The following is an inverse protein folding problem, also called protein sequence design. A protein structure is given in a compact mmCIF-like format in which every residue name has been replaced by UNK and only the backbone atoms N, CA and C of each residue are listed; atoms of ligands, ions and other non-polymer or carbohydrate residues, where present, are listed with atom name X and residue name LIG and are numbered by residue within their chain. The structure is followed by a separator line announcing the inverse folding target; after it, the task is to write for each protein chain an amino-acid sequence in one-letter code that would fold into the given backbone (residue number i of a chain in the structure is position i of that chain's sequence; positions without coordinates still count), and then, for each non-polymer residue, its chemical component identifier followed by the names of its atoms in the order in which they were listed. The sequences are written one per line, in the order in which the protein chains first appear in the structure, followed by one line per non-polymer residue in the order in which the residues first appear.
data_IF_544849501475
#
_entry.id   IF_544849501475
#
_cell.length_a   1.000
_cell.length_b   1.000
_cell.length_c   1.000
_cell.angle_alpha   90.00
_cell.angle_beta   90.00
_cell.angle_gamma   90.00
#
_symmetry.space_group_name_H-M   'P 1'
#
loop_
_entity.id
_entity.type
_entity.pdbx_description
1 polymer ?
#
# COMPACT_ATOMS: atom_id res chain seq x y z
N UNK A 1 -1.88 47.27 0.87
CA UNK A 1 -1.81 45.67 0.92
C UNK A 1 -1.94 45.41 2.66
N UNK A 2 -2.91 44.95 3.01
CA UNK A 2 -3.27 44.47 4.59
C UNK A 2 -2.22 43.44 5.11
N UNK A 3 -1.92 43.99 6.20
CA UNK A 3 -0.99 42.74 6.58
C UNK A 3 -1.26 41.47 7.02
N UNK A 4 -2.50 41.41 7.08
CA UNK A 4 -3.19 39.71 6.86
C UNK A 4 -2.81 39.23 5.14
N UNK A 5 -3.04 39.81 4.58
CA UNK A 5 -2.45 39.38 2.87
C UNK A 5 -1.26 39.16 3.14
N UNK A 6 -0.09 39.96 3.74
CA UNK A 6 1.65 39.64 3.74
C UNK A 6 1.49 38.56 4.76
N UNK A 7 0.89 37.90 5.92
CA UNK A 7 1.01 37.03 6.52
C UNK A 7 0.41 35.56 6.07
N UNK A 8 -0.28 35.96 5.04
CA UNK A 8 -0.63 34.53 4.15
C UNK A 8 0.41 34.17 3.18
N UNK A 9 0.90 34.91 2.36
CA UNK A 9 1.56 35.06 1.13
C UNK A 9 2.71 34.61 1.71
N UNK A 10 3.47 35.14 2.92
CA UNK A 10 4.67 34.23 3.64
C UNK A 10 4.42 33.03 4.31
N UNK A 11 3.20 32.42 4.58
CA UNK A 11 2.69 31.29 4.70
C UNK A 11 2.94 30.40 3.68
N UNK A 12 2.07 30.73 2.31
CA UNK A 12 2.09 29.76 0.97
C UNK A 12 3.32 30.03 0.62
N UNK A 13 4.03 31.15 0.81
CA UNK A 13 5.81 31.28 0.28
C UNK A 13 6.05 30.00 0.80
N UNK A 14 6.65 29.81 2.04
CA UNK A 14 6.96 28.39 3.11
C UNK A 14 6.47 27.04 2.97
N UNK A 15 5.17 27.01 2.70
CA UNK A 15 4.15 25.69 2.26
C UNK A 15 5.16 25.54 1.09
N UNK A 16 4.80 26.17 -0.12
CA UNK A 16 5.72 25.94 -1.59
C UNK A 16 7.19 25.39 -1.38
N UNK A 17 7.47 25.96 -0.64
CA UNK A 17 9.11 25.65 -1.04
C UNK A 17 9.08 24.51 0.22
N UNK A 18 8.54 24.27 0.81
CA UNK A 18 8.63 23.11 1.53
C UNK A 18 8.65 21.44 0.43
N UNK A 19 7.34 21.58 -0.13
CA UNK A 19 6.61 21.12 -1.39
C UNK A 19 7.84 20.70 -2.38
N UNK A 20 8.41 21.80 -2.63
CA UNK A 20 9.66 22.43 -4.00
C UNK A 20 10.77 21.17 -3.35
N UNK A 21 11.31 21.64 -1.93
CA UNK A 21 12.07 20.59 -1.72
C UNK A 21 11.72 19.07 -1.98
N UNK A 22 10.59 18.60 -1.04
CA UNK A 22 10.40 17.34 -1.29
C UNK A 22 10.56 17.12 -2.65
N UNK A 23 9.79 17.50 -3.55
CA UNK A 23 9.79 17.14 -4.64
C UNK A 23 10.92 16.81 -5.67
N UNK A 24 12.81 16.99 -5.07
CA UNK A 24 13.62 16.96 -5.58
C UNK A 24 13.92 15.73 -5.89
N UNK A 25 13.23 14.70 -4.61
CA UNK A 25 13.98 13.54 -4.38
C UNK A 25 12.16 12.66 -5.07
N UNK A 26 11.70 12.61 -5.31
CA UNK A 26 10.44 11.80 -6.18
C UNK A 26 10.77 10.84 -6.81
N UNK A 27 10.54 9.32 -6.59
CA UNK A 27 10.78 8.64 -7.30
C UNK A 27 9.63 8.50 -8.56
N UNK A 28 10.55 7.94 -9.47
CA UNK A 28 9.38 8.16 -11.04
C UNK A 28 8.11 7.08 -10.44
N UNK A 29 6.89 7.30 -11.45
CA UNK A 29 5.50 6.92 -10.89
C UNK A 29 6.43 5.30 -11.92
N UNK A 30 6.48 5.27 -12.60
CA UNK A 30 6.88 3.69 -13.22
C UNK A 30 7.81 2.81 -12.32
N UNK A 31 8.76 3.38 -11.71
CA UNK A 31 9.31 2.50 -10.54
C UNK A 31 8.66 2.40 -9.57
N UNK A 32 7.98 3.35 -8.62
CA UNK A 32 7.21 3.04 -7.91
C UNK A 32 5.65 1.54 -8.08
N UNK A 33 5.61 2.14 -8.95
CA UNK A 33 4.61 1.05 -9.86
C UNK A 33 5.44 -0.79 -9.95
N UNK A 34 6.54 -0.61 -10.36
CA UNK A 34 7.58 -1.65 -10.37
C UNK A 34 7.56 -2.03 -8.82
N UNK A 35 7.93 -1.37 -8.05
CA UNK A 35 8.25 -2.07 -6.82
C UNK A 35 7.18 -2.45 -5.71
N UNK A 36 5.36 -1.70 -6.38
CA UNK A 36 4.31 -2.57 -5.50
C UNK A 36 4.11 -3.69 -6.46
N UNK A 37 4.23 -4.04 -7.58
CA UNK A 37 3.97 -5.30 -8.38
C UNK A 37 5.12 -6.35 -7.96
N UNK A 38 6.46 -6.09 -7.52
CA UNK A 38 7.06 -6.80 -7.46
C UNK A 38 7.23 -7.39 -5.87
N UNK A 39 5.99 -6.64 -5.04
CA UNK A 39 5.77 -6.92 -3.80
C UNK A 39 4.55 -7.75 -3.98
N UNK A 40 3.54 -7.33 -4.46
CA UNK A 40 2.34 -8.23 -4.61
C UNK A 40 2.71 -9.57 -5.51
N UNK A 41 3.98 -9.92 -5.98
CA UNK A 41 4.63 -11.26 -6.41
C UNK A 41 5.61 -11.86 -4.98
N UNK A 42 5.75 -10.96 -4.07
CA UNK A 42 6.35 -11.72 -3.22
C UNK A 42 5.49 -12.30 -2.25
N UNK A 43 4.77 -11.95 -2.24
CA UNK A 43 3.72 -12.43 -0.93
C UNK A 43 2.41 -13.60 -1.34
N UNK A 44 2.76 -14.59 -0.73
CA UNK A 44 1.90 -15.11 -0.87
C UNK A 44 0.27 -14.90 0.04
N UNK A 45 -0.64 -14.93 -0.99
CA UNK A 45 -2.06 -13.46 -0.52
C UNK A 45 -2.62 -15.51 0.02
N UNK A 46 -3.15 -15.40 1.03
CA UNK A 46 -4.60 -16.79 1.82
C UNK A 46 -5.74 -16.19 1.03
N UNK A 47 -6.20 -15.42 0.39
CA UNK A 47 -7.11 -15.35 -0.33
C UNK A 47 -7.30 -15.15 -2.03
N UNK A 48 -6.05 -15.44 -2.30
CA UNK A 48 -5.79 -15.64 -3.97
C UNK A 48 -6.05 -16.70 -4.03
N UNK A 49 -7.21 -17.12 -5.82
CA UNK A 49 -7.44 -18.54 -6.12
C UNK A 49 -6.43 -19.41 -6.15
N UNK A 50 -5.06 -18.62 -6.39
CA UNK A 50 -3.80 -19.90 -6.64
C UNK A 50 -3.27 -20.46 -5.01
N UNK A 51 -3.65 -19.94 -4.14
CA UNK A 51 -3.15 -20.11 -2.62
C UNK A 51 -3.97 -21.84 -2.50
N UNK A 52 -2.65 -22.56 -2.33
CA UNK A 52 -2.76 -24.18 -2.29
C UNK A 52 -2.78 -24.81 -0.70
N UNK A 53 -2.63 -23.87 0.37
CA UNK A 53 -2.06 -24.02 1.55
C UNK A 53 -3.73 -24.33 2.00
N UNK A 54 -3.62 -25.25 3.46
CA UNK A 54 -5.66 -25.41 3.73
C UNK A 54 -5.47 -24.59 4.54
N UNK A 55 -6.69 -23.96 4.24
CA UNK A 55 -7.50 -23.05 5.65
C UNK A 55 -7.24 -23.88 7.14
N UNK A 56 -6.97 -23.00 8.15
CA UNK A 56 -6.47 -23.54 9.35
C UNK A 56 -7.96 -23.35 10.18
N UNK A 57 -8.98 -22.65 9.79
CA UNK A 57 -10.28 -22.44 10.12
C UNK A 57 -11.31 -23.22 9.20
N UNK A 58 -11.17 -24.45 8.85
CA UNK A 58 -11.91 -25.26 7.63
C UNK A 58 -11.89 -26.47 8.69
N UNK A 59 -13.13 -26.33 9.18
CA UNK A 59 -13.51 -27.28 10.50
C UNK A 59 -13.43 -29.00 9.95
N UNK A 60 -14.08 -29.18 8.48
CA UNK A 60 -14.00 -29.87 7.38
C UNK A 60 -13.32 -31.17 7.29
N UNK A 61 -12.05 -30.61 7.70
CA UNK A 61 -10.46 -31.33 7.30
C UNK A 61 -9.93 -32.33 8.73
N UNK A 62 -10.66 -31.62 9.99
CA UNK A 62 -10.25 -33.16 11.19
C UNK A 62 -10.83 -33.92 11.16
N UNK A 63 -10.73 -34.85 10.09
CA UNK A 63 -9.85 -36.31 10.34
C UNK A 63 -11.53 -37.00 10.65
N UNK A 64 -12.52 -36.89 10.23
CA UNK A 64 -14.05 -38.16 10.30
C UNK A 64 -13.21 -39.17 9.43
N UNK A 65 -12.63 -40.01 10.49
CA UNK A 65 -12.41 -41.13 10.31
C UNK A 65 -13.88 -42.15 9.70
N UNK A 66 -14.85 -42.02 8.93
CA UNK A 66 -15.64 -43.30 8.17
C UNK A 66 -16.26 -43.17 6.91
N UNK A 67 -15.21 -43.68 5.81
CA UNK A 67 -16.39 -43.24 4.46
C UNK A 67 -17.38 -44.43 4.83
N UNK A 68 -18.97 -43.45 4.83
CA UNK A 68 -19.79 -44.22 4.68
C UNK A 68 -20.01 -44.96 2.77
N UNK A 69 -19.92 -46.34 2.84
CA UNK A 69 -19.83 -46.74 1.71
C UNK A 69 -21.43 -46.94 0.89
#
# INVERSE_FOLDING_TARGET
MSQQQLTRLLQEKERLMKNFERSKNLMKVSEACSDLVNFTKSKVDPFSPEFKDSNPWDKNNEGGCCALV
#
